data_IF_114793768518
#
_entry.id   IF_114793768518
#
_cell.length_a   1.000
_cell.length_b   1.000
_cell.length_c   1.000
_cell.angle_alpha   90.00
_cell.angle_beta   90.00
_cell.angle_gamma   90.00
#
_symmetry.space_group_name_H-M   'P 1'
#
loop_
_entity.id
_entity.type
_entity.pdbx_description
1 polymer ?
#
# COMPACT_ATOMS: atom_id res chain seq x y z
N UNK A 1 17.81 -12.52 -2.46
CA UNK A 1 18.65 -11.79 -3.36
C UNK A 1 18.35 -10.26 -3.21
N UNK A 2 19.23 -9.74 -2.84
CA UNK A 2 19.25 -8.13 -2.02
C UNK A 2 19.49 -6.85 -2.75
N UNK A 3 20.57 -7.39 -4.04
CA UNK A 3 20.96 -6.10 -4.76
C UNK A 3 19.91 -5.84 -5.99
N UNK A 4 19.32 -4.07 -6.34
CA UNK A 4 18.31 -3.91 -7.12
C UNK A 4 19.85 -2.87 -8.00
N UNK A 5 19.21 -3.35 -9.28
CA UNK A 5 20.42 -2.80 -10.30
C UNK A 5 19.63 -1.41 -10.75
N UNK A 6 18.07 -1.05 -10.12
CA UNK A 6 17.99 -0.09 -10.26
C UNK A 6 18.27 1.26 -9.27
N UNK A 7 18.46 0.15 -8.14
CA UNK A 7 18.98 1.55 -7.03
C UNK A 7 20.45 1.41 -6.81
N UNK A 8 21.43 0.66 -7.72
CA UNK A 8 22.71 0.57 -7.06
C UNK A 8 23.47 -0.19 -6.06
N UNK A 9 22.28 -0.65 -5.58
CA UNK A 9 22.83 -1.08 -3.80
C UNK A 9 21.82 -2.13 -3.28
N UNK A 10 21.60 -2.59 -2.07
CA UNK A 10 21.43 -3.73 -1.40
C UNK A 10 20.60 -2.92 -1.18
N UNK A 11 19.07 -3.64 -0.98
CA UNK A 11 17.56 -3.35 -0.56
C UNK A 11 16.80 -4.17 -0.33
N UNK A 12 16.15 -3.69 1.64
CA UNK A 12 15.56 -4.31 1.96
C UNK A 12 13.87 -3.81 1.67
N UNK A 13 12.54 -4.82 1.55
CA UNK A 13 11.51 -4.38 1.57
C UNK A 13 10.71 -4.56 2.89
N UNK A 14 9.85 -4.38 3.66
CA UNK A 14 8.81 -4.15 4.30
C UNK A 14 7.11 -3.87 3.84
N UNK A 15 6.45 -4.64 4.09
CA UNK A 15 4.96 -4.19 3.96
C UNK A 15 4.96 -3.54 5.41
N UNK A 16 3.66 -2.64 5.09
CA UNK A 16 3.66 -1.69 6.24
C UNK A 16 2.41 -1.78 5.82
N UNK A 17 0.80 -1.87 6.98
CA UNK A 17 -0.39 -1.44 7.04
C UNK A 17 -0.59 -0.02 7.92
N UNK A 18 -1.65 0.69 7.32
CA UNK A 18 -1.80 2.01 8.18
C UNK A 18 -3.65 1.78 7.90
N UNK A 19 -4.02 2.33 8.82
CA UNK A 19 -5.31 2.90 8.83
C UNK A 19 -5.08 4.38 8.51
N UNK A 20 -6.70 4.88 7.94
CA UNK A 20 -6.88 6.31 7.66
C UNK A 20 -6.23 7.54 8.30
N UNK A 21 -6.41 6.67 9.30
CA UNK A 21 -5.74 8.03 10.57
C UNK A 21 -4.16 8.27 11.16
N UNK A 22 -3.52 7.26 9.90
CA UNK A 22 -2.06 7.31 9.90
C UNK A 22 -1.33 6.34 10.92
N UNK A 23 -2.33 5.57 11.72
CA UNK A 23 -1.27 4.44 12.86
C UNK A 23 -1.14 3.03 11.92
N UNK A 24 -0.26 3.05 12.40
CA UNK A 24 0.49 1.83 11.83
C UNK A 24 0.22 0.46 12.43
N UNK A 25 -0.84 -0.29 11.99
CA UNK A 25 -1.53 -1.14 12.50
C UNK A 25 -0.35 -3.11 12.32
N UNK A 26 0.16 -2.89 11.46
CA UNK A 26 0.94 -4.03 10.91
C UNK A 26 2.38 -3.93 10.43
N UNK A 27 3.25 -4.55 10.57
CA UNK A 27 4.78 -4.61 9.85
C UNK A 27 5.10 -6.28 9.62
N UNK A 28 5.72 -6.13 8.60
CA UNK A 28 6.14 -7.59 8.35
C UNK A 28 7.58 -7.45 9.02
N UNK A 29 8.13 -9.26 8.49
CA UNK A 29 9.59 -8.98 8.81
C UNK A 29 10.31 -8.91 7.17
N UNK A 30 11.63 -8.43 7.12
CA UNK A 30 12.74 -7.72 5.87
C UNK A 30 12.51 -8.88 5.01
N UNK A 31 12.47 -8.14 3.80
CA UNK A 31 12.29 -9.11 2.65
C UNK A 31 13.68 -8.47 1.79
N UNK A 32 14.21 -9.75 0.83
CA UNK A 32 14.82 -8.88 -0.09
C UNK A 32 14.37 -7.81 -1.24
N UNK A 33 15.11 -7.40 -1.67
CA UNK A 33 14.52 -5.67 -2.69
C UNK A 33 14.34 -6.51 -3.48
N UNK A 34 14.35 -7.63 -4.01
CA UNK A 34 13.75 -8.31 -5.56
C UNK A 34 12.55 -9.06 -5.45
N UNK A 35 12.14 -9.03 -3.83
CA UNK A 35 10.95 -10.24 -3.75
C UNK A 35 9.99 -9.00 -4.31
N UNK A 36 8.55 -9.88 -4.91
CA UNK A 36 7.47 -8.87 -5.22
C UNK A 36 6.52 -8.61 -4.40
N UNK A 37 6.19 -7.71 -4.08
CA UNK A 37 4.88 -6.91 -3.16
C UNK A 37 4.21 -8.07 -3.23
N UNK A 38 3.61 -8.44 -3.98
CA UNK A 38 2.56 -9.89 -3.94
C UNK A 38 3.14 -10.84 -2.74
N UNK A 39 4.31 -11.54 -3.23
CA UNK A 39 4.66 -12.63 -2.89
C UNK A 39 5.29 -12.53 -0.81
N UNK A 40 5.49 -11.30 -0.51
CA UNK A 40 5.48 -10.66 0.74
C UNK A 40 4.31 -10.67 0.92
N UNK A 41 2.92 -9.98 0.47
CA UNK A 41 1.74 -10.21 1.23
C UNK A 41 1.41 -11.26 1.69
N UNK A 42 1.50 -12.39 0.71
CA UNK A 42 0.99 -13.56 0.84
C UNK A 42 1.99 -14.35 2.28
N UNK A 43 3.30 -14.05 2.30
CA UNK A 43 4.23 -14.60 3.49
C UNK A 43 4.28 -13.55 4.79
N UNK A 44 4.21 -12.84 4.61
CA UNK A 44 3.91 -11.70 5.45
C UNK A 44 3.64 -11.98 6.68
N UNK A 45 2.26 -12.96 6.69
CA UNK A 45 1.60 -13.02 7.63
C UNK A 45 0.19 -11.98 7.70
N UNK A 46 0.40 -10.96 6.83
CA UNK A 46 -0.97 -9.79 6.80
C UNK A 46 -2.03 -10.47 6.42
N UNK A 47 -2.30 -11.36 4.97
CA UNK A 47 -3.58 -11.75 5.19
C UNK A 47 -4.37 -12.54 6.67
N UNK A 48 -3.45 -13.01 7.48
CA UNK A 48 -4.06 -13.91 8.45
C UNK A 48 -4.76 -12.71 9.26
N UNK A 49 -4.28 -11.62 9.63
CA UNK A 49 -4.93 -10.27 10.44
C UNK A 49 -6.05 -10.24 10.01
N UNK A 50 -6.36 -9.80 8.45
CA UNK A 50 -7.41 -9.13 7.98
C UNK A 50 -8.71 -9.60 8.69
N UNK A 51 -9.94 -8.60 9.02
CA UNK A 51 -10.85 -9.21 9.59
C UNK A 51 -12.08 -9.20 8.18
N UNK A 52 -12.69 -9.71 8.22
CA UNK A 52 -13.87 -9.58 6.99
C UNK A 52 -14.52 -8.20 6.75
N UNK A 53 -14.92 -8.39 5.86
CA UNK A 53 -15.77 -6.85 5.64
C UNK A 53 -14.61 -5.68 5.37
N UNK A 54 -13.14 -5.64 5.82
CA UNK A 54 -12.17 -4.70 5.69
C UNK A 54 -12.31 -3.94 3.75
N UNK A 55 -11.88 -3.07 3.84
CA UNK A 55 -11.38 -2.62 2.57
C UNK A 55 -9.99 -2.50 2.54
N UNK A 56 -9.21 -2.76 1.64
CA UNK A 56 -7.52 -2.69 1.65
C UNK A 56 -7.14 -1.97 0.46
N UNK A 57 -6.90 -0.68 0.62
CA UNK A 57 -5.84 -0.13 -0.76
C UNK A 57 -4.68 -0.56 -1.02
N UNK A 58 -4.54 -1.22 -1.84
CA UNK A 58 -2.78 -1.47 -2.08
C UNK A 58 -1.98 -0.85 -3.96
N UNK A 59 -1.06 -0.68 -3.51
CA UNK A 59 -0.61 0.10 -5.50
C UNK A 59 -0.94 -0.84 -6.42
N UNK A 60 -0.37 -0.20 -7.16
CA UNK A 60 -0.51 -1.44 -8.48
C UNK A 60 0.64 -2.52 -8.61
N UNK A 61 1.80 -2.20 -7.72
CA UNK A 61 3.00 -3.35 -7.22
C UNK A 61 2.56 -4.75 -6.45
N UNK A 62 1.23 -4.85 -6.40
CA UNK A 62 0.30 -5.84 -5.74
C UNK A 62 -0.78 -6.52 -6.52
N UNK A 63 0.42 -7.06 -7.29
CA UNK A 63 -0.49 -7.70 -8.65
C UNK A 63 -0.96 -9.43 -8.30
N UNK A 64 -2.24 -9.53 -8.54
CA UNK A 64 -2.60 -10.85 -8.84
C UNK A 64 -3.11 -11.51 -7.19
N UNK A 65 -3.37 -10.46 -5.88
CA UNK A 65 -3.69 -10.38 -4.42
C UNK A 65 -5.61 -10.74 -4.53
N UNK A 66 -6.31 -9.90 -5.22
CA UNK A 66 -7.39 -9.88 -5.24
C UNK A 66 -8.14 -10.80 -4.81
N UNK A 67 -7.59 -11.94 -5.02
CA UNK A 67 -8.47 -13.72 -4.50
C UNK A 67 -7.93 -14.36 -3.47
N UNK A 68 -6.93 -13.57 -2.66
CA UNK A 68 -6.12 -13.69 -1.76
C UNK A 68 -6.96 -12.79 -0.81
N UNK A 69 -7.32 -11.92 -0.79
CA UNK A 69 -7.75 -10.85 0.23
C UNK A 69 -9.30 -10.95 0.04
N UNK A 70 -10.24 -11.62 -1.03
CA UNK A 70 -11.34 -11.71 -1.19
C UNK A 70 -11.63 -13.76 -0.57
N UNK A 71 -10.88 -14.13 0.04
CA UNK A 71 -10.47 -15.70 0.56
C UNK A 71 -10.74 -15.43 2.25
N UNK A 72 -10.72 -13.58 2.50
CA UNK A 72 -10.36 -12.95 3.99
C UNK A 72 -11.50 -12.18 3.95
N UNK A 73 -12.09 -12.60 2.96
CA UNK A 73 -13.78 -11.98 3.19
C UNK A 73 -13.68 -10.19 3.03
N UNK A 74 -12.54 -9.91 2.53
CA UNK A 74 -12.04 -8.13 2.57
C UNK A 74 -11.87 -7.85 0.74
N UNK A 75 -11.71 -6.11 0.67
CA UNK A 75 -12.43 -5.64 -0.65
C UNK A 75 -10.75 -5.25 -1.35
N UNK A 76 -10.25 -5.60 -2.79
CA UNK A 76 -9.34 -4.76 -2.52
C UNK A 76 -9.83 -3.52 -3.72
N UNK A 77 -9.75 -1.94 -3.09
CA UNK A 77 -9.64 -0.73 -3.46
C UNK A 77 -8.01 -0.93 -4.01
N UNK A 78 -7.87 -0.21 -5.72
CA UNK A 78 -6.65 0.38 -6.06
C UNK A 78 -7.26 2.05 -6.67
N UNK A 79 -6.09 2.94 -5.56
CA UNK A 79 -6.67 4.35 -6.01
C UNK A 79 -6.31 4.80 -7.65
N UNK A 80 -7.02 5.62 -8.15
CA UNK A 80 -6.75 6.02 -9.76
C UNK A 80 -5.78 6.54 -9.80
N UNK A 81 -5.14 5.61 -10.85
CA UNK A 81 -3.54 6.82 -11.03
C UNK A 81 -3.64 8.06 -12.28
N UNK A 82 -3.23 8.63 -10.89
CA UNK A 82 -2.95 10.11 -11.48
C UNK A 82 -2.37 10.04 -13.04
N UNK A 83 -2.66 9.44 -14.22
CA UNK A 83 -2.61 9.80 -15.63
C UNK A 83 -2.46 11.33 -15.78
N UNK A 84 -1.54 12.14 -15.58
CA UNK A 84 -1.00 13.61 -15.87
C UNK A 84 -1.52 14.12 -17.42
N UNK A 85 -2.81 14.26 -16.84
CA UNK A 85 -3.82 15.11 -17.31
C UNK A 85 -4.68 16.39 -17.27
N UNK A 86 -4.12 17.31 -16.72
CA UNK A 86 -4.79 18.59 -16.14
C UNK A 86 -5.30 19.03 -14.86
N UNK A 87 -5.34 20.00 -14.33
CA UNK A 87 -5.55 20.04 -12.77
C UNK A 87 -7.33 19.29 -12.39
N UNK A 88 -7.39 18.40 -11.56
CA UNK A 88 -8.78 17.73 -11.34
C UNK A 88 -9.81 18.62 -11.40
N UNK A 89 -10.82 18.79 -12.56
CA UNK A 89 -11.76 19.39 -12.25
C UNK A 89 -11.91 19.01 -10.98
N UNK A 90 -13.50 20.39 -10.44
CA UNK A 90 -13.56 20.42 -8.91
C UNK A 90 -15.06 19.37 -8.84
N UNK A 91 -15.53 18.66 -10.78
CA UNK A 91 -16.68 17.68 -10.49
C UNK A 91 -16.26 16.64 -9.60
N UNK A 92 -14.51 15.99 -10.74
CA UNK A 92 -13.80 14.92 -10.42
C UNK A 92 -13.18 14.36 -8.98
N UNK A 93 -13.45 15.39 -8.33
CA UNK A 93 -13.40 15.20 -6.85
C UNK A 93 -14.36 14.82 -6.04
N UNK A 94 -15.38 14.98 -6.65
CA UNK A 94 -17.11 14.54 -6.04
C UNK A 94 -17.39 12.91 -6.09
N UNK A 95 -16.75 12.49 -7.30
CA UNK A 95 -16.90 11.17 -7.42
C UNK A 95 -15.92 10.28 -6.56
N UNK A 96 -14.99 10.58 -5.96
CA UNK A 96 -14.66 10.23 -4.79
C UNK A 96 -14.48 10.63 -3.65
N UNK A 97 -15.96 11.21 -2.99
CA UNK A 97 -16.52 11.81 -1.96
C UNK A 97 -17.33 10.97 -1.90
N UNK A 98 -18.01 9.98 -3.13
CA UNK A 98 -19.25 9.48 -2.75
C UNK A 98 -18.98 7.91 -2.15
N UNK A 99 -17.75 7.33 -2.17
CA UNK A 99 -17.95 6.28 -1.36
C UNK A 99 -17.60 6.41 0.34
N UNK A 100 -18.67 6.81 0.70
CA UNK A 100 -18.44 6.62 2.04
C UNK A 100 -19.37 5.36 2.33
N UNK A 101 -18.80 4.65 2.25
CA UNK A 101 -19.46 2.82 2.36
C UNK A 101 -18.55 3.07 4.22
N UNK A 102 -19.81 2.09 4.64
CA UNK A 102 -19.39 2.48 6.57
C UNK A 102 -18.14 1.56 6.84
N UNK A 103 -17.57 1.26 6.00
CA UNK A 103 -16.19 0.32 5.64
C UNK A 103 -14.82 1.04 6.18
N UNK A 104 -13.63 0.95 7.10
CA UNK A 104 -12.73 1.32 7.80
C UNK A 104 -11.82 0.77 6.27
N UNK A 105 -11.15 1.57 5.61
CA UNK A 105 -10.09 1.12 4.25
C UNK A 105 -9.02 0.93 5.00
N UNK A 106 -8.13 0.17 5.39
CA UNK A 106 -6.55 -0.42 5.45
C UNK A 106 -6.07 -0.20 4.41
N UNK A 107 -5.26 0.67 4.11
CA UNK A 107 -4.27 1.16 3.55
C UNK A 107 -2.91 0.29 3.63
N UNK A 108 -2.23 -0.31 2.56
CA UNK A 108 -1.34 -0.97 2.39
C UNK A 108 -0.19 -0.35 2.08
N UNK A 109 1.26 -0.30 2.30
CA UNK A 109 2.21 -0.16 1.59
C UNK A 109 2.88 -0.92 1.69
N UNK A 110 3.77 -1.10 0.36
CA UNK A 110 5.52 -1.71 0.38
C UNK A 110 6.27 -0.75 0.80
N UNK A 111 6.94 -0.79 1.77
CA UNK A 111 8.53 0.52 1.29
C UNK A 111 9.29 -0.53 1.43
N UNK A 112 10.05 0.03 0.06
CA UNK A 112 11.08 -0.42 0.15
C UNK A 112 12.54 0.52 0.36
N UNK A 113 13.31 0.32 2.17
CA UNK A 113 14.21 0.52 2.31
C UNK A 113 15.12 0.47 2.09
N UNK A 114 15.54 1.29 1.48
CA UNK A 114 17.62 1.84 0.45
C UNK A 114 18.14 1.85 1.73
N UNK A 115 19.63 0.99 1.87
CA UNK A 115 20.10 0.75 3.28
C UNK A 115 21.33 1.89 2.98
N UNK A 116 20.90 2.72 3.02
CA UNK A 116 21.53 3.91 2.76
C UNK A 116 21.31 5.50 3.31
N UNK A 117 19.83 5.91 4.00
CA UNK A 117 19.83 6.17 4.74
C UNK A 117 17.72 6.31 5.55
N UNK A 118 17.57 6.23 6.65
CA UNK A 118 16.78 5.92 7.35
C UNK A 118 15.76 7.42 6.98
N UNK A 119 14.71 6.54 7.03
CA UNK A 119 13.13 7.88 7.80
C UNK A 119 12.18 8.41 6.60
N UNK A 120 12.45 8.64 5.34
CA UNK A 120 11.79 10.18 5.01
C UNK A 120 10.77 9.01 3.99
N UNK A 121 10.75 8.17 3.85
CA UNK A 121 9.86 7.99 2.26
C UNK A 121 8.27 7.68 2.85
N UNK A 122 7.97 7.11 3.64
CA UNK A 122 6.58 7.19 4.43
C UNK A 122 5.91 8.27 4.46
N UNK A 123 6.12 9.51 5.17
CA UNK A 123 5.50 10.31 5.48
C UNK A 123 4.82 11.54 3.78
N UNK A 124 6.10 11.28 2.99
CA UNK A 124 5.93 12.09 1.60
C UNK A 124 5.27 11.12 0.53
N UNK A 125 5.09 9.62 1.13
CA UNK A 125 3.85 8.74 -0.01
C UNK A 125 2.39 9.41 0.73
N UNK A 126 2.26 9.31 1.96
CA UNK A 126 0.97 9.85 2.88
C UNK A 126 0.61 11.20 2.14
N UNK A 127 1.35 12.22 1.84
CA UNK A 127 1.47 13.37 1.96
C UNK A 127 0.51 13.81 0.26
N UNK A 128 1.68 12.89 -0.21
CA UNK A 128 1.02 12.84 -2.17
C UNK A 128 -0.05 12.04 -2.24
N UNK A 129 -0.47 11.14 -1.44
CA UNK A 129 -2.41 10.42 -1.76
C UNK A 129 -3.40 11.31 -0.99
N UNK A 130 -3.05 12.69 -0.74
CA UNK A 130 -3.78 13.33 -0.12
C UNK A 130 -4.39 12.75 1.36
N UNK A 131 -3.87 11.79 2.04
CA UNK A 131 -4.17 11.43 3.69
C UNK A 131 -3.53 12.44 4.39
N UNK A 132 -3.96 13.16 5.35
CA UNK A 132 -3.79 14.17 5.90
C UNK A 132 -3.61 13.54 7.34
N UNK A 133 -2.59 13.31 8.00
CA UNK A 133 -2.07 13.55 9.02
C UNK A 133 -2.80 14.23 9.84
#
# INVERSE_FOLDING_TARGET
MTWSAYKKCNTIKYLIACTPDGTCCFISEGWGGRTSDSVILKKSGFLDKIEPGVQIMADRGFKHVERDIAEKGASLVRPPSVVSTGPLCKSDARLTKQVASPFIPIVMYCISTTFEKSRLSIELYLQHQGYAT
#
